data_IF_398495406015
#
_entry.id   IF_398495406015
#
_cell.length_a   1.000
_cell.length_b   1.000
_cell.length_c   1.000
_cell.angle_alpha   90.00
_cell.angle_beta   90.00
_cell.angle_gamma   90.00
#
_symmetry.space_group_name_H-M   'P 1'
#
loop_
_entity.id
_entity.type
_entity.pdbx_description
1 polymer ?
#
# COMPACT_ATOMS: atom_id res chain seq x y z
N UNK A 1 6.72 11.85 7.66
CA UNK A 1 7.49 12.63 6.93
C UNK A 1 7.86 11.71 6.50
N UNK A 2 7.66 11.73 4.80
CA UNK A 2 8.22 10.25 4.06
C UNK A 2 9.72 10.74 4.03
N UNK A 3 10.07 9.33 3.40
CA UNK A 3 11.47 9.05 3.82
C UNK A 3 12.08 9.62 2.07
N UNK A 4 13.26 10.03 2.56
CA UNK A 4 14.27 11.09 1.54
C UNK A 4 15.62 10.43 1.05
N UNK A 5 15.82 10.20 0.13
CA UNK A 5 16.82 10.10 -0.83
C UNK A 5 17.65 11.57 -0.95
N UNK A 6 18.98 11.37 -1.16
CA UNK A 6 19.67 12.77 -1.67
C UNK A 6 19.91 12.48 -3.32
N UNK A 7 20.30 11.03 -3.25
CA UNK A 7 20.08 10.81 -4.93
C UNK A 7 18.52 10.21 -5.52
N UNK A 8 18.55 9.73 -6.98
CA UNK A 8 17.59 9.07 -6.93
C UNK A 8 17.90 7.79 -6.73
N UNK A 9 17.05 6.97 -6.01
CA UNK A 9 16.83 5.49 -5.81
C UNK A 9 17.00 5.10 -6.68
N UNK A 10 18.32 3.46 -6.20
CA UNK A 10 17.69 2.59 -7.67
C UNK A 10 16.45 1.77 -7.30
N UNK A 11 15.93 1.13 -8.61
CA UNK A 11 14.72 0.37 -8.75
C UNK A 11 14.99 -0.59 -7.24
N UNK A 12 16.10 -1.24 -6.88
CA UNK A 12 16.09 -2.14 -6.25
C UNK A 12 15.73 -1.60 -4.45
N UNK A 13 16.26 0.11 -4.37
CA UNK A 13 15.97 0.34 -3.15
C UNK A 13 14.80 0.69 -3.23
N UNK A 14 13.83 0.86 -4.14
CA UNK A 14 12.61 1.40 -3.64
C UNK A 14 11.53 -0.22 -3.63
N UNK A 15 12.20 -0.68 -4.68
CA UNK A 15 11.47 -2.38 -4.12
C UNK A 15 11.74 -2.69 -2.70
N UNK A 16 12.92 -2.75 -2.28
CA UNK A 16 12.99 -2.80 -0.52
C UNK A 16 12.58 -2.19 0.48
N UNK A 17 12.34 -0.96 -0.39
CA UNK A 17 11.58 0.21 0.82
C UNK A 17 9.76 -0.11 0.43
N UNK A 18 9.18 -0.40 -0.47
CA UNK A 18 7.96 -0.68 -0.61
C UNK A 18 7.69 -2.03 0.01
N UNK A 19 8.55 -2.88 0.25
CA UNK A 19 8.24 -4.00 0.50
C UNK A 19 8.20 -3.90 2.15
N UNK A 20 9.46 -2.84 3.06
CA UNK A 20 9.54 -2.85 4.48
C UNK A 20 7.93 -1.67 4.26
N UNK A 21 7.24 -0.79 3.59
CA UNK A 21 6.42 -0.17 3.74
C UNK A 21 4.73 -1.41 3.71
N UNK A 22 4.91 -2.48 3.46
CA UNK A 22 3.68 -3.37 3.15
C UNK A 22 4.31 -4.17 5.04
N UNK A 23 5.14 -4.47 4.92
CA UNK A 23 5.65 -4.83 6.60
C UNK A 23 4.76 -4.31 7.71
N UNK A 24 5.13 -2.93 7.33
CA UNK A 24 4.71 -1.99 8.35
C UNK A 24 2.70 -2.11 8.53
N UNK A 25 2.81 -2.07 7.13
CA UNK A 25 0.85 -2.42 7.35
C UNK A 25 0.30 -3.75 7.64
N UNK A 26 1.10 -4.71 7.00
CA UNK A 26 1.29 -6.58 8.18
C UNK A 26 0.84 -6.55 9.56
N UNK A 27 1.92 -5.34 9.88
CA UNK A 27 1.84 -5.53 11.67
C UNK A 27 0.84 -4.23 12.06
N UNK A 28 -0.14 -4.17 11.48
CA UNK A 28 -1.09 -3.08 11.73
C UNK A 28 -0.80 -1.78 12.25
N UNK A 29 0.41 -1.10 11.73
CA UNK A 29 0.84 -0.07 11.91
C UNK A 29 0.38 1.26 10.67
N UNK A 30 -0.84 1.11 10.70
CA UNK A 30 -1.16 2.24 9.32
C UNK A 30 -0.82 3.70 9.01
N UNK A 31 -0.50 4.24 10.33
CA UNK A 31 0.00 5.39 10.34
C UNK A 31 1.13 5.52 10.06
N UNK A 32 2.02 4.60 10.30
CA UNK A 32 3.75 4.68 10.61
C UNK A 32 3.60 4.30 9.16
N UNK A 33 3.21 3.36 8.22
CA UNK A 33 3.22 3.69 6.88
C UNK A 33 3.46 4.63 6.06
N UNK A 34 1.38 5.11 6.10
CA UNK A 34 1.21 5.92 5.94
C UNK A 34 2.52 7.21 5.83
N UNK A 35 2.81 7.35 6.71
CA UNK A 35 3.98 8.46 6.95
C UNK A 35 5.73 8.31 6.03
N UNK A 36 5.49 7.02 5.83
CA UNK A 36 6.70 6.82 5.06
C UNK A 36 7.12 6.89 3.31
N UNK A 37 5.63 7.21 2.88
CA UNK A 37 5.24 7.38 1.79
C UNK A 37 4.43 9.38 1.65
N UNK A 38 5.54 9.62 0.41
CA UNK A 38 4.30 10.87 -0.17
C UNK A 38 2.71 10.20 -0.59
N UNK A 39 1.77 11.45 -0.41
CA UNK A 39 0.07 10.73 -1.44
C UNK A 39 -0.16 11.89 -2.09
N UNK A 40 -0.24 11.27 -3.74
CA UNK A 40 -0.96 11.77 -4.45
C UNK A 40 -2.40 12.87 -4.08
N UNK A 41 -3.46 12.40 -3.13
CA UNK A 41 -4.07 12.26 -2.83
C UNK A 41 -4.93 11.98 -1.52
N UNK A 42 -5.49 12.98 -0.73
CA UNK A 42 -5.92 12.88 0.63
C UNK A 42 -7.24 11.78 1.03
N UNK A 43 -6.68 10.42 0.01
CA UNK A 43 -7.69 9.17 0.11
C UNK A 43 -7.32 7.85 0.74
N UNK A 44 -6.19 8.24 1.91
CA UNK A 44 -5.71 6.87 2.44
C UNK A 44 -6.78 6.01 2.71
N UNK A 45 -7.50 6.33 3.54
CA UNK A 45 -8.61 5.73 4.52
C UNK A 45 -9.15 5.05 3.47
N UNK A 46 -9.84 5.74 2.45
CA UNK A 46 -10.37 5.25 1.55
C UNK A 46 -9.97 4.21 1.26
N UNK A 47 -8.64 4.40 0.36
CA UNK A 47 -7.66 3.39 -0.24
C UNK A 47 -8.03 1.76 0.58
N UNK A 48 -7.72 2.03 2.12
CA UNK A 48 -7.46 1.51 2.63
C UNK A 48 -8.59 0.21 2.82
N UNK A 49 -10.09 1.06 2.87
CA UNK A 49 -11.00 0.75 3.22
C UNK A 49 -11.56 -0.31 2.21
N UNK A 50 -10.99 0.30 0.57
CA UNK A 50 -11.59 -0.12 -0.71
C UNK A 50 -11.02 -2.03 -0.70
N UNK A 51 -9.47 -1.67 -0.68
CA UNK A 51 -8.76 -3.20 -0.03
C UNK A 51 -9.34 -3.96 0.79
N UNK A 52 -9.74 -4.11 2.21
CA UNK A 52 -10.42 -4.55 2.62
C UNK A 52 -11.77 -4.79 2.63
N UNK A 53 -12.52 -3.99 1.73
CA UNK A 53 -13.71 -4.64 1.16
C UNK A 53 -13.57 -5.54 0.44
N UNK A 54 -12.84 -5.46 -0.42
CA UNK A 54 -12.47 -6.58 -1.98
C UNK A 54 -11.88 -7.84 -1.45
N UNK A 55 -11.04 -8.17 -0.36
CA UNK A 55 -10.41 -9.01 0.04
C UNK A 55 -10.81 -9.78 1.27
N UNK A 56 -11.43 -9.36 2.09
CA UNK A 56 -11.79 -9.11 3.84
C UNK A 56 -13.06 -10.03 3.13
N UNK A 57 -13.91 -9.22 3.05
CA UNK A 57 -15.41 -9.84 2.85
C UNK A 57 -15.89 -10.96 1.38
N UNK A 58 -14.74 -10.97 0.77
CA UNK A 58 -14.75 -11.95 -0.23
C UNK A 58 -14.37 -13.65 0.67
N UNK A 59 -13.94 -13.35 1.66
CA UNK A 59 -13.36 -14.70 2.24
C UNK A 59 -14.04 -15.11 3.64
N UNK A 60 -15.08 -14.15 4.32
CA UNK A 60 -15.35 -13.52 5.34
C UNK A 60 -17.25 -12.78 5.31
N UNK A 61 -17.79 -13.47 5.85
CA UNK A 61 -19.16 -13.03 5.96
C UNK A 61 -18.87 -11.88 7.28
N UNK A 62 -19.08 -10.81 7.18
CA UNK A 62 -19.34 -9.73 8.28
C UNK A 62 -20.57 -10.18 9.30
N UNK A 63 -20.69 -9.87 10.82
CA UNK A 63 -21.42 -10.31 11.55
C UNK A 63 -22.86 -9.87 11.68
N UNK A 64 -22.70 -8.52 10.62
CA UNK A 64 -23.25 -7.23 10.81
C UNK A 64 -23.38 -6.93 9.16
N UNK A 65 -24.26 -6.40 8.82
CA UNK A 65 -24.37 -5.62 7.47
C UNK A 65 -22.86 -4.59 7.62
N UNK A 66 -22.14 -4.42 8.14
CA UNK A 66 -21.38 -3.26 8.34
C UNK A 66 -20.43 -2.64 7.29
N UNK A 67 -20.99 -2.32 6.64
CA UNK A 67 -20.50 -1.24 5.54
C UNK A 67 -20.30 0.26 6.83
N UNK A 68 -20.97 0.06 8.07
CA UNK A 68 -21.21 1.00 8.95
C UNK A 68 -19.97 0.93 10.31
N UNK A 69 -19.35 0.00 10.40
CA UNK A 69 -18.75 -0.71 11.52
C UNK A 69 -17.54 -0.43 11.34
N UNK A 70 -17.01 0.40 10.52
CA UNK A 70 -15.47 0.85 10.55
C UNK A 70 -14.64 -0.95 11.03
N UNK A 71 -14.96 -1.96 10.88
CA UNK A 71 -14.52 -3.05 11.47
C UNK A 71 -12.67 -3.05 10.30
N UNK A 72 -12.73 -2.66 9.44
CA UNK A 72 -11.43 -2.34 8.69
C UNK A 72 -10.36 -1.69 9.31
N UNK A 73 -10.63 -0.48 10.03
CA UNK A 73 -10.01 0.06 11.09
C UNK A 73 -9.54 -0.04 12.63
N UNK A 74 -10.73 -0.39 13.28
CA UNK A 74 -10.55 -0.94 14.17
C UNK A 74 -10.40 -2.34 14.77
N UNK A 75 -10.66 -2.71 13.86
CA UNK A 75 -10.08 -4.46 13.64
C UNK A 75 -8.70 -4.40 12.25
N UNK A 76 -7.93 -4.78 12.67
CA UNK A 76 -6.39 -4.40 11.68
C UNK A 76 -5.56 -6.18 11.48
N UNK A 77 -6.55 -6.79 11.98
CA UNK A 77 -6.05 -8.44 12.07
C UNK A 77 -5.87 -8.69 10.29
N UNK A 78 -6.74 -8.07 9.47
CA UNK A 78 -6.72 -8.46 8.53
C UNK A 78 -5.62 -8.29 7.45
N UNK A 79 -4.72 -7.41 8.06
CA UNK A 79 -3.87 -6.51 7.12
C UNK A 79 -2.41 -7.84 7.38
N UNK A 80 -2.52 -8.28 8.63
CA UNK A 80 -1.71 -9.65 8.50
C UNK A 80 -1.56 -10.55 7.66
N UNK A 81 -2.61 -10.67 6.30
CA UNK A 81 -2.59 -11.30 5.87
C UNK A 81 -2.44 -10.60 4.11
N UNK A 82 -2.13 -9.28 4.25
CA UNK A 82 -2.07 -8.35 2.93
C UNK A 82 -0.71 -8.51 2.75
N UNK A 83 -0.16 -8.82 1.30
CA UNK A 83 1.95 -8.57 1.24
C UNK A 83 1.72 -8.09 -0.36
N UNK A 84 2.32 -7.68 -0.47
CA UNK A 84 3.05 -8.09 -2.03
C UNK A 84 4.00 -8.79 -2.61
N UNK A 85 3.72 -9.02 -4.24
CA UNK A 85 4.58 -9.86 -4.52
C UNK A 85 6.34 -9.37 -4.58
N UNK A 86 6.89 -10.40 -4.84
CA UNK A 86 8.35 -9.98 -4.48
C UNK A 86 8.80 -9.37 -5.85
N UNK A 87 8.58 -9.62 -6.90
CA UNK A 87 8.56 -8.83 -8.15
C UNK A 87 8.06 -7.31 -7.99
N UNK A 88 7.92 -5.99 -8.36
CA UNK A 88 7.63 -5.47 -8.72
C UNK A 88 7.44 -4.61 -10.22
N UNK A 89 6.85 -4.13 -11.03
CA UNK A 89 6.29 -3.79 -12.26
C UNK A 89 6.48 -2.37 -12.71
N UNK A 90 7.95 -2.02 -13.68
CA UNK A 90 7.76 -0.61 -13.33
C UNK A 90 7.48 0.05 -14.82
N UNK A 91 6.13 0.46 -14.64
CA UNK A 91 5.83 1.18 -16.00
C UNK A 91 6.61 1.90 -16.51
N UNK A 92 7.89 2.75 -16.26
CA UNK A 92 8.70 3.43 -16.38
C UNK A 92 9.73 3.85 -15.68
N UNK A 93 10.72 4.71 -15.81
CA UNK A 93 12.08 4.66 -14.64
C UNK A 93 11.63 5.19 -13.24
N UNK A 94 10.59 5.81 -13.07
CA UNK A 94 9.74 6.47 -11.87
C UNK A 94 8.59 5.64 -11.44
N UNK A 95 8.05 5.02 -11.98
CA UNK A 95 6.83 4.71 -11.42
C UNK A 95 6.45 3.06 -11.22
N UNK A 96 6.21 2.36 -10.37
CA UNK A 96 5.77 1.19 -9.62
C UNK A 96 4.79 0.79 -9.76
N UNK A 97 4.14 -0.35 -10.10
CA UNK A 97 3.22 -1.37 -9.61
C UNK A 97 3.43 -2.09 -8.95
N UNK A 98 2.46 -2.38 -7.68
CA UNK A 98 3.07 -3.11 -6.91
C UNK A 98 1.71 -4.33 -6.96
N UNK A 99 1.87 -5.63 -7.08
CA UNK A 99 0.98 -6.70 -6.75
C UNK A 99 0.19 -7.33 -5.18
N UNK A 100 -0.71 -6.85 -5.39
CA UNK A 100 -1.13 -7.49 -3.66
C UNK A 100 -1.37 -8.50 -3.81
N UNK A 101 -1.06 -9.35 -2.62
CA UNK A 101 -1.22 -10.95 -2.06
C UNK A 101 -2.16 -10.72 -1.06
N UNK A 102 -3.22 -11.02 -1.11
CA UNK A 102 -4.12 -11.81 -0.14
C UNK A 102 -4.04 -13.39 0.37
N UNK A 103 -3.70 -13.57 1.69
CA UNK A 103 -3.44 -14.91 2.06
C UNK A 103 -3.01 -16.10 1.14
N UNK A 104 -1.94 -15.68 0.34
CA UNK A 104 -1.01 -16.22 -1.16
C UNK A 104 -1.52 -16.46 -2.04
N UNK A 105 -2.71 -15.55 -2.42
CA UNK A 105 -3.38 -15.66 -3.88
C UNK A 105 -3.10 -14.40 -4.58
N UNK A 106 -2.70 -13.84 -5.51
CA UNK A 106 -2.86 -12.43 -6.43
C UNK A 106 -4.70 -11.92 -6.42
N UNK A 107 -4.64 -10.79 -5.20
CA UNK A 107 -5.57 -10.08 -4.47
C UNK A 107 -6.40 -9.26 -5.93
N UNK A 108 -5.78 -9.29 -7.40
CA UNK A 108 -6.62 -8.44 -8.13
C UNK A 108 -6.02 -6.76 -8.20
N UNK A 109 -5.87 -6.71 -6.74
CA UNK A 109 -5.55 -4.59 -6.81
C UNK A 109 -3.89 -4.55 -6.96
N UNK A 110 -3.78 -3.47 -7.40
CA UNK A 110 -2.08 -3.03 -7.34
C UNK A 110 -2.14 -1.64 -6.66
N UNK A 111 -0.98 -1.59 -5.83
CA UNK A 111 -0.56 -0.10 -5.40
C UNK A 111 0.13 0.79 -6.66
N UNK A 112 0.04 2.26 -7.21
CA UNK A 112 1.07 2.31 -7.58
C UNK A 112 1.48 3.64 -7.19
N UNK A 113 3.03 3.26 -7.38
CA UNK A 113 4.14 4.33 -6.43
C UNK A 113 4.81 5.15 -7.56
N UNK A 114 4.66 6.28 -7.03
CA UNK A 114 5.66 7.71 -8.30
C UNK A 114 7.41 7.44 -7.45
N UNK A 115 8.49 7.84 -7.86
CA UNK A 115 9.54 8.33 -7.31
C UNK A 115 9.45 9.57 -7.91
N UNK A 116 9.28 10.79 -6.62
CA UNK A 116 9.26 11.98 -6.80
C UNK A 116 10.42 12.57 -6.85
N UNK A 117 10.79 14.08 -7.46
CA UNK A 117 12.36 15.10 -6.59
C UNK A 117 11.13 16.62 -6.36
N UNK A 118 11.43 16.88 -4.98
CA UNK A 118 11.71 18.11 -4.49
C UNK A 118 12.82 18.76 -4.05
N UNK A 119 12.92 20.01 -3.22
CA UNK A 119 13.81 20.70 -2.96
C UNK A 119 14.90 19.86 -2.29
N UNK A 120 14.25 18.48 -1.04
CA UNK A 120 15.06 17.86 -0.06
C UNK A 120 15.74 16.98 -0.57
N UNK A 121 14.86 16.34 -1.39
CA UNK A 121 15.88 15.29 -2.51
C UNK A 121 14.72 14.34 -2.95
N UNK A 122 14.40 13.13 -3.57
CA UNK A 122 13.84 11.92 -4.08
C UNK A 122 12.53 11.54 -2.65
N UNK A 123 11.55 10.87 -3.07
CA UNK A 123 11.12 10.19 -1.81
C UNK A 123 9.62 9.44 -2.71
N UNK A 124 9.43 8.68 -2.37
CA UNK A 124 8.09 7.82 -3.16
C UNK A 124 6.80 8.14 -2.74
N UNK A 125 5.94 8.42 -3.80
CA UNK A 125 4.98 8.83 -3.52
C UNK A 125 3.92 7.68 -3.91
N UNK A 126 2.78 7.44 -2.72
CA UNK A 126 1.47 6.46 -3.43
C UNK A 126 1.00 7.24 -4.25
N UNK A 127 0.62 6.80 -5.40
CA UNK A 127 -0.46 7.39 -6.17
C UNK A 127 -1.55 7.39 -5.99
N UNK A 128 -2.33 5.06 -5.85
CA UNK A 128 -3.52 4.80 -6.11
C UNK A 128 -3.54 4.12 -5.71
N UNK A 129 -4.56 2.85 -4.46
CA UNK A 129 -4.47 1.45 -4.89
C UNK A 129 -5.68 1.48 -6.03
N UNK A 130 -5.86 0.36 -6.33
CA UNK A 130 -6.59 0.34 -8.29
C UNK A 130 -6.93 -1.17 -8.30
N UNK A 131 -8.37 -1.72 -8.62
CA UNK A 131 -8.15 -2.71 -9.58
C UNK A 131 -7.21 -2.64 -10.55
N UNK A 132 -6.64 -4.23 -10.78
CA UNK A 132 -5.41 -3.54 -12.15
C UNK A 132 -6.60 -4.11 -13.23
#
# INVERSE_FOLDING_TARGET
MPKIWKEKPSHDDVRRFLHGFFEQLRAGKVEEAKALVGHAYEDWNESLFTVWQDHYLIHEIPKDSSFEGREWDTNRAWLSDLTIKDDIEWVNDDCAWVDFIYRGDPSGYIGEFAVKQDADGYFVQRTIFKMA
#
